data_IF_971265348493
#
_entry.id   IF_971265348493
#
_cell.length_a   1.000
_cell.length_b   1.000
_cell.length_c   1.000
_cell.angle_alpha   90.00
_cell.angle_beta   90.00
_cell.angle_gamma   90.00
#
_symmetry.space_group_name_H-M   'P 1'
#
loop_
_entity.id
_entity.type
_entity.pdbx_description
1 polymer ?
#
# COMPACT_ATOMS: atom_id res chain seq x y z
N UNK A 1 33.11 -1.33 10.62
CA UNK A 1 31.33 -1.28 9.79
C UNK A 1 30.59 -0.22 10.87
N UNK A 2 30.25 0.65 9.58
CA UNK A 2 29.39 1.95 9.85
C UNK A 2 27.83 1.78 9.74
N UNK A 3 27.10 1.17 10.66
CA UNK A 3 25.84 1.01 9.91
C UNK A 3 25.37 2.36 9.50
N UNK A 4 25.45 2.95 8.61
CA UNK A 4 24.47 3.64 8.02
C UNK A 4 22.94 3.46 8.27
N UNK A 5 22.58 4.24 8.97
CA UNK A 5 20.79 3.83 9.72
C UNK A 5 19.82 4.88 8.84
N UNK A 6 19.84 4.47 7.56
CA UNK A 6 18.90 4.68 6.66
C UNK A 6 17.31 3.80 6.33
N UNK A 7 17.00 3.80 7.87
CA UNK A 7 15.93 3.00 8.11
C UNK A 7 14.79 3.01 7.17
N UNK A 8 15.10 1.82 6.20
CA UNK A 8 14.11 1.73 5.22
C UNK A 8 12.94 0.48 5.57
N UNK A 9 11.97 0.88 5.08
CA UNK A 9 10.35 -0.57 5.53
C UNK A 9 10.02 0.05 4.11
N UNK A 10 9.28 -1.30 4.74
CA UNK A 10 8.56 -2.12 3.35
C UNK A 10 6.81 -1.38 3.88
N UNK A 11 6.33 -0.88 2.86
CA UNK A 11 4.59 -0.59 3.41
C UNK A 11 4.02 -1.97 2.01
N UNK A 12 2.78 -2.05 3.40
CA UNK A 12 1.71 -3.01 2.08
C UNK A 12 0.33 -2.22 2.17
N UNK A 13 0.20 -2.41 1.10
CA UNK A 13 -1.49 -1.89 1.09
C UNK A 13 -2.51 -2.29 -0.24
N UNK A 14 -4.07 -2.35 -0.05
CA UNK A 14 -4.77 -3.15 -0.09
C UNK A 14 -5.71 -2.83 -1.12
N UNK A 15 -5.95 -3.25 -2.52
CA UNK A 15 -6.65 -2.17 -3.39
C UNK A 15 -7.63 -3.46 -4.17
N UNK A 16 -8.50 -3.20 -5.16
CA UNK A 16 -9.30 -3.66 -5.94
C UNK A 16 -8.37 -4.07 -6.86
N UNK A 17 -8.89 -5.89 -7.51
CA UNK A 17 -8.07 -6.63 -8.33
C UNK A 17 -8.29 -5.59 -9.73
N UNK A 18 -8.10 -4.29 -9.99
CA UNK A 18 -7.89 -3.65 -11.34
C UNK A 18 -6.37 -2.57 -11.46
N UNK A 19 -5.51 -3.39 -12.76
CA UNK A 19 -4.34 -2.84 -13.04
C UNK A 19 -3.73 -1.33 -13.57
N UNK A 20 -5.09 -0.76 -14.14
CA UNK A 20 -5.12 0.51 -14.14
C UNK A 20 -5.11 1.30 -12.38
N UNK A 21 -5.76 0.74 -11.72
CA UNK A 21 -6.04 1.63 -10.33
C UNK A 21 -4.15 0.93 -9.91
N UNK A 22 -3.71 -0.01 -9.88
CA UNK A 22 -2.44 -0.61 -9.15
C UNK A 22 -1.68 0.02 -9.68
N UNK A 23 -1.70 0.64 -11.42
CA UNK A 23 -0.60 1.25 -12.06
C UNK A 23 -0.43 2.58 -11.20
N UNK A 24 -1.57 3.42 -10.89
CA UNK A 24 -1.81 4.83 -10.53
C UNK A 24 -1.00 4.59 -8.83
N UNK A 25 -1.24 3.51 -8.75
CA UNK A 25 -1.46 3.56 -7.24
C UNK A 25 0.42 3.58 -6.83
N UNK A 26 1.28 2.65 -7.33
CA UNK A 26 2.58 2.39 -7.56
C UNK A 26 3.18 3.78 -8.57
N UNK A 27 2.84 4.46 -9.29
CA UNK A 27 3.25 5.78 -9.70
C UNK A 27 3.18 6.78 -8.58
N UNK A 28 1.85 7.02 -8.29
CA UNK A 28 2.07 7.57 -6.94
C UNK A 28 2.80 7.40 -6.10
N UNK A 29 3.34 6.23 -5.70
CA UNK A 29 4.10 6.22 -4.57
C UNK A 29 5.82 6.30 -5.15
N UNK A 30 5.85 5.94 -6.17
CA UNK A 30 7.36 5.92 -6.65
C UNK A 30 7.93 7.47 -6.87
N UNK A 31 6.56 8.54 -7.54
CA UNK A 31 7.05 9.49 -7.96
C UNK A 31 7.56 10.39 -5.99
N UNK A 32 6.81 10.23 -5.21
CA UNK A 32 7.63 10.44 -3.53
C UNK A 32 8.40 9.64 -2.96
N UNK A 33 9.36 8.96 -4.10
CA UNK A 33 10.41 7.90 -3.91
C UNK A 33 10.35 6.61 -2.95
N UNK A 34 9.04 6.08 -3.75
CA UNK A 34 9.00 4.62 -2.76
C UNK A 34 9.84 3.44 -4.16
N UNK A 35 9.89 2.29 -3.96
CA UNK A 35 9.86 1.28 -4.68
C UNK A 35 11.74 1.80 -5.63
N UNK A 36 12.44 2.28 -5.04
CA UNK A 36 14.08 2.52 -5.74
C UNK A 36 14.59 1.93 -5.29
N UNK A 37 15.47 0.64 -5.87
CA UNK A 37 16.11 -0.36 -5.48
C UNK A 37 17.64 -0.78 -6.36
N UNK A 38 18.76 0.28 -6.17
CA UNK A 38 19.58 0.06 -7.05
C UNK A 38 19.48 1.29 -8.46
N UNK A 39 19.75 0.66 -9.46
CA UNK A 39 18.89 1.46 -11.08
C UNK A 39 17.76 1.13 -11.35
N UNK A 40 16.80 0.68 -10.21
CA UNK A 40 15.65 0.24 -10.38
C UNK A 40 14.34 1.11 -9.70
N UNK A 41 13.11 1.51 -10.13
CA UNK A 41 12.25 2.63 -10.03
C UNK A 41 11.12 1.80 -10.06
N UNK A 42 9.96 2.16 -9.36
CA UNK A 42 8.94 1.55 -9.30
C UNK A 42 8.63 0.02 -9.22
N UNK A 43 9.79 -0.41 -8.22
CA UNK A 43 10.05 -1.19 -7.77
C UNK A 43 8.65 -2.05 -6.25
N UNK A 44 7.89 -3.17 -7.06
CA UNK A 44 6.76 -3.18 -6.38
C UNK A 44 6.31 -4.88 -6.63
N UNK A 45 5.91 -5.82 -5.86
CA UNK A 45 5.43 -6.61 -5.50
C UNK A 45 3.71 -6.80 -5.36
N UNK A 46 3.26 -7.40 -6.33
CA UNK A 46 1.94 -7.48 -6.15
C UNK A 46 1.34 -8.73 -6.47
N UNK A 47 0.40 -9.10 -5.52
CA UNK A 47 -0.12 -10.49 -5.24
C UNK A 47 -1.63 -10.52 -4.46
N UNK A 48 -2.66 -11.42 -5.35
CA UNK A 48 -3.81 -11.46 -5.58
C UNK A 48 -4.65 -12.11 -4.20
N UNK A 49 -5.50 -11.28 -3.31
CA UNK A 49 -6.35 -12.36 -2.41
C UNK A 49 -7.71 -11.58 -2.88
N UNK A 50 -8.67 -12.20 -0.93
CA UNK A 50 -9.49 -11.63 -0.91
C UNK A 50 -9.61 -10.81 0.32
N UNK A 51 -10.45 -9.53 0.71
CA UNK A 51 -10.43 -9.16 1.34
C UNK A 51 -11.89 -9.20 2.12
N UNK A 52 -11.95 -9.05 3.03
CA UNK A 52 -13.26 -9.67 3.93
C UNK A 52 -13.54 -8.27 4.81
N UNK A 53 -14.53 -7.80 5.03
CA UNK A 53 -14.74 -7.21 6.34
C UNK A 53 -15.88 -7.24 6.53
N UNK A 54 -16.99 -6.77 8.04
CA UNK A 54 -17.82 -6.22 8.35
C UNK A 54 -18.27 -4.82 8.48
N UNK A 55 -19.26 -4.36 7.42
CA UNK A 55 -19.42 -3.14 7.81
C UNK A 55 -20.67 -2.80 9.42
N UNK A 56 -20.01 -1.80 10.51
CA UNK A 56 -20.77 -1.74 11.39
C UNK A 56 -21.49 -0.66 11.18
N UNK A 57 -22.45 -0.82 12.76
CA UNK A 57 -23.74 0.66 12.00
C UNK A 57 -23.12 1.46 12.35
N UNK A 58 -23.65 2.62 11.73
CA UNK A 58 -23.01 3.96 10.93
C UNK A 58 -21.55 4.24 9.73
N UNK A 59 -21.22 3.06 9.42
CA UNK A 59 -20.96 3.15 8.18
C UNK A 59 -21.60 3.03 6.91
N UNK A 60 -20.94 3.98 5.99
CA UNK A 60 -21.52 3.80 4.75
C UNK A 60 -20.67 3.08 3.41
N UNK A 61 -21.03 1.75 3.72
CA UNK A 61 -20.13 1.24 2.64
C UNK A 61 -21.04 1.36 1.44
N UNK A 62 -19.75 1.67 -0.17
CA UNK A 62 -20.20 1.56 -1.19
C UNK A 62 -20.44 0.09 -1.17
N UNK A 63 -19.81 -0.68 -1.04
CA UNK A 63 -20.02 -2.25 -1.29
C UNK A 63 -19.94 -3.61 0.16
N UNK A 64 -21.00 -4.14 0.44
CA UNK A 64 -21.80 -5.10 1.20
C UNK A 64 -23.32 -3.94 2.01
N UNK A 65 -23.01 -5.04 2.69
CA UNK A 65 -24.40 -4.67 4.18
C UNK A 65 -23.92 -4.33 5.60
N UNK A 66 -24.47 -2.97 5.85
CA UNK A 66 -24.55 -2.95 7.14
C UNK A 66 -24.73 -4.56 8.15
N UNK A 67 -23.64 -5.27 9.05
CA UNK A 67 -23.95 -6.13 9.80
C UNK A 67 -23.47 -7.29 9.04
N UNK A 68 -23.28 -7.41 7.79
CA UNK A 68 -23.48 -9.16 6.83
C UNK A 68 -21.14 -8.16 6.46
N UNK A 69 -20.74 -9.84 6.74
CA UNK A 69 -19.43 -10.22 6.27
C UNK A 69 -19.77 -9.88 4.40
N UNK A 70 -19.10 -9.10 3.70
CA UNK A 70 -18.77 -9.06 2.47
C UNK A 70 -17.21 -9.01 2.26
N UNK A 71 -17.25 -9.44 1.18
CA UNK A 71 -15.98 -10.11 0.65
C UNK A 71 -15.84 -9.47 -1.13
N UNK A 72 -14.65 -9.01 -1.58
CA UNK A 72 -13.81 -9.12 -2.78
C UNK A 72 -12.61 -9.22 -2.96
N UNK A 73 -12.34 -9.43 -4.32
CA UNK A 73 -10.94 -9.72 -5.02
C UNK A 73 -10.13 -8.52 -5.11
N UNK A 74 -9.40 -8.65 -4.38
CA UNK A 74 -8.39 -7.70 -4.04
C UNK A 74 -6.82 -7.90 -4.08
N UNK A 75 -5.89 -7.11 -4.29
CA UNK A 75 -4.48 -7.26 -4.52
C UNK A 75 -3.81 -6.38 -3.41
N UNK A 76 -2.85 -7.29 -2.62
CA UNK A 76 -1.76 -6.55 -2.16
C UNK A 76 -0.91 -6.43 -2.63
N UNK A 77 -0.57 -5.01 -2.82
CA UNK A 77 0.71 -4.27 -3.32
C UNK A 77 1.87 -4.08 -2.45
N UNK A 78 2.87 -4.47 -2.10
CA UNK A 78 4.18 -4.19 -1.12
C UNK A 78 5.57 -3.80 -1.90
N UNK A 79 5.49 -2.64 -1.60
CA UNK A 79 7.17 -1.51 -1.83
C UNK A 79 8.15 -0.91 -0.95
N UNK A 80 9.13 -1.11 -1.29
CA UNK A 80 10.50 -0.50 -0.30
C UNK A 80 9.93 0.98 -0.66
N UNK A 81 10.42 1.61 0.68
CA UNK A 81 10.54 3.51 1.10
C UNK A 81 11.56 3.78 1.73
N UNK A 82 12.36 4.75 1.86
CA UNK A 82 12.97 5.12 3.21
C UNK A 82 11.88 6.15 3.99
N UNK A 83 12.28 5.58 5.31
CA UNK A 83 11.21 6.09 6.83
C UNK A 83 10.65 7.27 6.45
N UNK A 84 11.76 8.19 6.05
CA UNK A 84 11.27 9.76 6.45
C UNK A 84 10.59 10.43 4.73
N UNK A 85 10.05 9.47 4.18
CA UNK A 85 9.64 9.63 2.80
C UNK A 85 8.05 9.11 2.81
N UNK A 86 7.49 8.43 3.72
CA UNK A 86 6.59 7.44 4.19
C UNK A 86 5.33 8.37 3.83
N UNK A 87 5.27 9.60 4.79
CA UNK A 87 4.34 10.40 4.72
C UNK A 87 3.57 11.10 3.78
N UNK A 88 4.96 11.61 2.84
CA UNK A 88 4.53 11.96 1.45
C UNK A 88 4.19 10.70 0.60
N UNK A 89 4.39 9.59 0.34
CA UNK A 89 4.20 8.76 -0.38
C UNK A 89 2.31 8.13 0.22
N UNK A 90 2.41 7.93 1.46
CA UNK A 90 0.85 7.90 2.01
C UNK A 90 -0.22 9.14 1.80
N UNK A 91 0.48 10.07 1.43
CA UNK A 91 -0.46 11.49 1.17
C UNK A 91 -0.57 11.27 -0.62
N UNK A 92 0.69 10.34 -1.64
CA UNK A 92 0.44 10.62 -2.54
C UNK A 92 -0.81 9.16 -3.08
N UNK A 93 -0.56 8.35 -2.44
CA UNK A 93 -1.43 7.50 -2.70
C UNK A 93 -2.81 7.40 -2.06
N UNK A 94 -3.31 8.31 -1.06
CA UNK A 94 -4.32 8.48 -0.93
C UNK A 94 -5.35 9.80 -1.52
N UNK A 95 -4.56 10.32 -2.57
CA UNK A 95 -5.18 11.11 -3.82
C UNK A 95 -5.84 10.29 -4.98
N UNK A 96 -5.35 8.75 -5.01
CA UNK A 96 -5.48 8.12 -5.89
C UNK A 96 -5.99 6.51 -5.69
N UNK A 97 -6.11 6.47 -4.24
CA UNK A 97 -6.84 4.78 -4.52
C UNK A 97 -8.48 5.31 -4.00
N UNK A 98 -9.17 4.54 -4.45
CA UNK A 98 -10.64 4.36 -3.97
C UNK A 98 -11.03 4.69 -2.73
N UNK A 99 -10.72 4.11 -1.47
CA UNK A 99 -11.00 4.25 -0.57
C UNK A 99 -10.43 5.18 0.66
N UNK A 100 -11.46 5.60 1.15
CA UNK A 100 -11.40 6.83 2.08
C UNK A 100 -10.32 5.98 3.08
N UNK A 101 -10.28 5.23 3.77
CA UNK A 101 -9.52 4.74 4.49
C UNK A 101 -8.98 3.45 4.02
N UNK A 102 -8.00 3.67 3.70
CA UNK A 102 -7.02 2.48 3.44
C UNK A 102 -6.15 1.95 4.78
N UNK A 103 -6.64 0.08 4.44
CA UNK A 103 -5.11 -0.77 4.92
C UNK A 103 -3.87 -0.83 4.67
N UNK A 104 -3.14 -0.12 5.73
CA UNK A 104 -1.49 0.54 5.03
C UNK A 104 -0.94 -0.16 6.71
N UNK A 105 0.09 -1.34 5.89
CA UNK A 105 1.14 -2.05 6.98
C UNK A 105 2.21 -1.71 6.50
N UNK A 106 3.10 -0.71 7.99
CA UNK A 106 4.94 -0.77 7.36
C UNK A 106 5.34 -2.05 8.35
N UNK A 107 6.39 -2.60 7.95
CA UNK A 107 7.42 -3.18 8.19
C UNK A 107 8.99 -2.59 8.03
N UNK A 108 9.52 -2.46 9.00
CA UNK A 108 10.71 -2.40 9.10
C UNK A 108 11.50 -3.28 8.63
N UNK A 109 12.32 -2.60 7.63
CA UNK A 109 13.68 -3.56 6.91
C UNK A 109 14.98 -3.66 7.47
N UNK A 110 15.27 -4.92 8.08
CA UNK A 110 16.96 -4.55 8.10
C UNK A 110 17.91 -5.84 7.18
N UNK A 111 18.40 -5.22 6.76
CA UNK A 111 19.48 -5.88 5.72
C UNK A 111 20.76 -6.19 6.39
N UNK A 112 21.13 -7.86 5.95
CA UNK A 112 22.49 -8.17 5.94
C UNK A 112 23.31 -7.95 4.68
N UNK A 113 23.95 -7.34 4.75
CA UNK A 113 24.96 -7.23 3.13
C UNK A 113 26.31 -8.19 3.72
#
# INVERSE_FOLDING_TARGET
>A
MILKINKMCKFILFCPKNWELIEKIINAAAKEGAGIIGNYSHCAFVSEGVGVWKAQKGAKPNIGRIGKLSKEKEVKIEMECPKTKLEKVFKAIRKVHPYDKIAIDVVEITRFE
#
